data_IF_473736607447
#
_entry.id   IF_473736607447
#
_cell.length_a   1.000
_cell.length_b   1.000
_cell.length_c   1.000
_cell.angle_alpha   90.00
_cell.angle_beta   90.00
_cell.angle_gamma   90.00
#
_symmetry.space_group_name_H-M   'P 1'
#
loop_
_entity.id
_entity.type
_entity.pdbx_description
1 polymer ?
#
# COMPACT_ATOMS: atom_id res chain seq x y z
N UNK A 1 -4.95 -16.77 26.93
CA UNK A 1 -4.64 -15.60 26.34
C UNK A 1 -5.29 -14.74 26.30
N UNK A 2 -4.94 -13.26 26.97
CA UNK A 2 -5.75 -12.24 26.65
C UNK A 2 -5.61 -11.93 25.49
N UNK A 3 -6.02 -10.75 24.69
CA UNK A 3 -5.73 -9.90 23.74
C UNK A 3 -5.04 -9.13 23.43
N UNK A 4 -4.39 -8.68 24.80
CA UNK A 4 -3.21 -8.02 24.21
C UNK A 4 -1.70 -8.94 24.28
N UNK A 5 -2.22 -9.80 24.52
CA UNK A 5 -0.83 -10.50 24.14
C UNK A 5 -0.67 -11.51 22.92
N UNK A 6 -2.04 -11.52 22.71
CA UNK A 6 -2.00 -11.64 21.24
C UNK A 6 -1.48 -11.11 20.45
N UNK A 7 -1.99 -9.51 20.35
CA UNK A 7 -1.23 -8.52 19.37
C UNK A 7 0.24 -8.38 19.95
N UNK A 8 1.05 -8.34 21.16
CA UNK A 8 1.97 -8.31 21.34
C UNK A 8 3.22 -8.99 20.71
N UNK A 9 2.35 -10.69 20.59
CA UNK A 9 3.35 -11.93 20.36
C UNK A 9 2.80 -11.82 18.62
N UNK A 10 2.83 -11.90 17.71
CA UNK A 10 2.17 -11.81 16.51
C UNK A 10 2.53 -11.00 15.46
N UNK A 11 3.82 -10.98 14.91
CA UNK A 11 4.84 -10.67 14.12
C UNK A 11 4.15 -11.23 12.32
N UNK A 12 3.61 -11.87 12.18
CA UNK A 12 2.79 -12.66 11.06
C UNK A 12 1.42 -11.37 10.98
N UNK A 13 0.45 -10.56 11.59
CA UNK A 13 -0.31 -9.50 11.81
C UNK A 13 0.29 -8.21 11.56
N UNK A 14 1.19 -8.19 12.45
CA UNK A 14 2.31 -6.71 12.46
C UNK A 14 3.05 -6.90 11.15
N UNK A 15 3.69 -7.55 10.36
CA UNK A 15 4.22 -7.17 9.21
C UNK A 15 3.11 -7.04 8.10
N UNK A 16 1.94 -7.60 8.35
CA UNK A 16 0.88 -7.58 7.63
C UNK A 16 0.58 -6.24 7.55
N UNK A 17 0.83 -6.04 8.63
CA UNK A 17 -0.37 -4.27 9.01
C UNK A 17 0.68 -3.01 8.24
N UNK A 18 2.10 -3.14 8.79
CA UNK A 18 2.91 -2.52 8.05
C UNK A 18 2.78 -2.37 6.44
N UNK A 19 2.86 -3.48 6.27
CA UNK A 19 2.28 -3.18 4.72
C UNK A 19 1.62 -2.70 4.16
N UNK A 20 0.13 -3.35 4.62
CA UNK A 20 -1.11 -2.48 4.48
C UNK A 20 -1.48 -0.49 4.76
N UNK A 21 -0.56 -0.58 5.93
CA UNK A 21 -0.35 1.25 5.88
C UNK A 21 0.46 1.57 4.97
N UNK A 22 1.97 1.06 4.05
CA UNK A 22 2.46 1.75 3.16
C UNK A 22 1.32 1.81 1.93
N UNK A 23 0.85 0.78 1.65
CA UNK A 23 -0.01 0.37 0.26
C UNK A 23 -1.45 1.67 0.36
N UNK A 24 -2.10 1.45 1.77
CA UNK A 24 -3.17 2.36 1.71
C UNK A 24 -3.41 2.74 3.29
N UNK A 25 -4.96 2.66 3.65
CA UNK A 25 -4.73 2.81 5.28
C UNK A 25 -4.93 1.87 6.26
N UNK A 26 -4.80 1.88 7.31
CA UNK A 26 -5.32 1.06 8.22
C UNK A 26 -6.40 1.82 9.29
N UNK A 27 -7.24 0.88 9.56
CA UNK A 27 -8.14 1.40 10.83
C UNK A 27 -7.43 1.76 12.29
N UNK A 28 -8.25 2.62 12.78
CA UNK A 28 -7.71 2.88 14.18
C UNK A 28 -7.77 2.03 15.32
N UNK A 29 -7.95 0.90 15.41
CA UNK A 29 -8.00 -0.43 15.72
C UNK A 29 -6.66 -0.71 15.34
N UNK A 30 -6.45 -1.47 14.18
CA UNK A 30 -5.32 -1.94 13.56
C UNK A 30 -3.66 -0.96 13.69
N UNK A 31 -4.02 0.35 14.11
CA UNK A 31 -3.25 1.07 14.52
C UNK A 31 -2.52 0.97 15.66
N UNK A 32 -3.40 1.09 16.45
CA UNK A 32 -3.67 0.66 17.76
C UNK A 32 -2.91 -0.36 18.41
N UNK A 33 -2.81 -1.48 17.34
CA UNK A 33 -2.69 -3.00 17.61
C UNK A 33 -1.24 -3.15 17.13
N UNK A 34 -0.94 -2.23 15.88
CA UNK A 34 0.78 -2.24 15.19
C UNK A 34 1.55 -1.49 16.43
N UNK A 35 0.95 -0.53 17.11
CA UNK A 35 1.49 0.15 18.08
C UNK A 35 2.40 -0.26 19.25
N UNK A 36 1.37 -1.14 19.92
CA UNK A 36 1.71 -2.12 21.05
C UNK A 36 2.48 -3.33 20.17
N UNK A 37 2.75 -3.67 19.38
CA UNK A 37 3.73 -4.64 18.79
C UNK A 37 4.50 -4.16 18.54
N UNK A 38 5.02 -2.85 18.02
CA UNK A 38 6.60 -2.38 17.93
C UNK A 38 7.04 -1.92 18.94
N UNK A 39 5.83 -1.98 20.39
CA UNK A 39 6.60 -1.27 21.26
C UNK A 39 7.43 -2.17 21.87
N UNK A 40 7.08 -3.49 22.12
CA UNK A 40 7.63 -4.54 22.39
C UNK A 40 9.01 -5.23 21.49
N UNK A 41 8.52 -5.50 19.86
CA UNK A 41 9.37 -6.19 19.21
C UNK A 41 10.19 -5.77 17.71
N UNK A 42 11.87 -5.23 18.47
CA UNK A 42 12.56 -5.00 17.70
C UNK A 42 12.58 -4.66 16.22
N UNK A 43 12.44 -6.63 16.09
CA UNK A 43 12.59 -6.59 14.71
C UNK A 43 11.46 -6.10 13.43
N UNK A 44 10.40 -6.60 14.64
CA UNK A 44 9.58 -5.57 13.54
C UNK A 44 9.58 -4.03 13.51
N UNK A 45 10.21 -3.50 14.29
CA UNK A 45 10.60 -1.68 14.29
C UNK A 45 11.73 -1.81 12.87
N UNK A 46 12.47 -2.85 12.67
CA UNK A 46 13.53 -3.02 11.58
C UNK A 46 12.98 -3.15 9.98
N UNK A 47 12.04 -4.06 10.09
CA UNK A 47 11.20 -4.68 9.36
C UNK A 47 10.36 -3.30 8.43
N UNK A 48 9.52 -2.63 9.62
CA UNK A 48 8.91 -0.94 9.31
C UNK A 48 10.00 -0.27 9.01
N UNK A 49 10.78 -0.11 8.81
CA UNK A 49 12.26 1.15 8.68
C UNK A 49 12.90 0.49 6.95
N UNK A 50 12.95 -0.80 7.21
CA UNK A 50 12.94 -1.15 5.65
C UNK A 50 11.99 -1.03 4.79
N UNK A 51 11.40 -1.64 5.08
CA UNK A 51 9.79 -1.86 4.48
C UNK A 51 9.64 -0.46 4.00
N UNK A 52 9.54 0.78 4.63
CA UNK A 52 9.21 2.34 4.26
C UNK A 52 10.98 2.64 3.38
N UNK A 53 11.86 2.23 3.51
CA UNK A 53 12.78 3.09 2.75
C UNK A 53 12.93 2.41 1.24
N UNK A 54 12.12 0.97 1.10
CA UNK A 54 12.36 0.31 0.05
C UNK A 54 10.93 1.00 -0.63
N UNK A 55 10.01 1.31 -0.25
CA UNK A 55 8.25 1.82 -0.57
C UNK A 55 8.51 3.07 -1.48
N UNK A 56 9.94 3.85 -0.57
CA UNK A 56 10.49 5.58 -1.02
C UNK A 56 11.37 5.21 -2.22
N UNK A 57 12.39 4.03 -2.06
CA UNK A 57 13.30 4.13 -3.29
C UNK A 57 12.32 3.50 -4.64
N UNK A 58 11.92 2.91 -4.65
CA UNK A 58 10.65 2.11 -5.59
C UNK A 58 9.77 3.61 -6.28
N UNK A 59 8.73 4.54 -5.43
CA UNK A 59 8.46 5.62 -5.75
C UNK A 59 9.46 6.68 -6.12
N UNK A 60 10.89 6.52 -6.09
CA UNK A 60 11.61 7.85 -6.35
C UNK A 60 11.79 7.27 -8.03
N UNK A 61 11.95 6.10 -8.36
CA UNK A 61 12.65 4.92 -9.29
C UNK A 61 11.08 5.56 -10.30
N UNK A 62 9.94 5.58 -10.05
CA UNK A 62 9.36 5.71 -10.90
C UNK A 62 8.32 7.03 -10.62
N UNK A 63 8.97 7.76 -9.77
CA UNK A 63 9.07 9.52 -9.64
C UNK A 63 9.73 10.09 -10.84
N UNK A 64 11.21 9.18 -11.30
CA UNK A 64 11.99 10.01 -12.57
C UNK A 64 10.54 10.68 -13.58
N UNK A 65 10.34 11.60 -14.39
CA UNK A 65 9.83 11.67 -15.18
C UNK A 65 9.45 10.71 -16.24
N UNK A 66 8.54 10.03 -15.84
CA UNK A 66 7.62 9.18 -17.09
C UNK A 66 7.63 9.90 -18.30
N UNK A 67 8.36 9.72 -19.40
CA UNK A 67 8.51 10.82 -20.74
C UNK A 67 7.37 11.36 -20.42
N UNK A 68 7.15 12.98 -20.71
CA UNK A 68 5.87 13.90 -20.32
C UNK A 68 4.77 13.49 -21.48
N UNK A 69 5.06 12.76 -22.62
CA UNK A 69 4.43 11.97 -23.61
C UNK A 69 4.01 10.25 -23.79
N UNK A 70 3.99 9.98 -22.12
CA UNK A 70 3.05 8.36 -21.79
C UNK A 70 1.51 8.54 -21.90
N UNK A 71 1.04 8.86 -23.12
CA UNK A 71 -0.58 9.15 -23.37
C UNK A 71 -0.49 7.38 -24.12
N UNK A 72 -2.24 7.05 -23.24
CA UNK A 72 -2.82 6.00 -24.22
C UNK A 72 -2.39 5.87 -25.91
N UNK A 73 -2.14 5.18 -26.56
CA UNK A 73 -2.54 5.27 -28.35
C UNK A 73 -3.69 5.71 -28.49
N UNK A 74 -3.80 6.64 -29.62
CA UNK A 74 -5.17 6.85 -30.10
C UNK A 74 -6.10 6.21 -30.44
N UNK A 75 -5.86 4.80 -30.66
CA UNK A 75 -6.78 4.03 -31.36
C UNK A 75 -7.46 3.00 -30.17
N UNK A 76 -6.69 3.10 -28.81
CA UNK A 76 -7.29 2.66 -28.03
C UNK A 76 -7.93 3.69 -27.12
N UNK A 77 -8.19 4.47 -27.52
CA UNK A 77 -8.54 6.14 -26.76
C UNK A 77 -10.05 6.00 -27.70
N UNK A 78 -9.95 6.06 -28.56
CA UNK A 78 -11.13 5.68 -29.51
C UNK A 78 -11.90 4.75 -29.76
N UNK A 79 -11.54 3.75 -29.51
CA UNK A 79 -11.82 2.13 -28.97
C UNK A 79 -12.53 2.03 -27.42
N UNK A 80 -12.49 2.83 -26.45
CA UNK A 80 -13.18 3.21 -25.06
C UNK A 80 -13.95 4.66 -25.76
N UNK A 81 -13.88 5.62 -26.09
CA UNK A 81 -15.18 6.38 -26.29
C UNK A 81 -16.16 5.92 -26.94
N UNK A 82 -16.03 4.63 -28.48
CA UNK A 82 -17.11 3.87 -28.95
C UNK A 82 -17.80 3.16 -28.13
N UNK A 83 -16.81 2.49 -27.01
CA UNK A 83 -17.85 1.77 -26.21
C UNK A 83 -18.46 2.44 -25.12
N UNK A 84 -17.96 3.70 -24.68
CA UNK A 84 -19.17 4.38 -24.34
C UNK A 84 -20.29 4.90 -24.48
N UNK A 85 -20.00 5.45 -25.79
CA UNK A 85 -21.05 6.01 -26.35
C UNK A 85 -22.43 5.03 -26.84
N UNK A 86 -21.85 3.84 -26.95
CA UNK A 86 -22.95 2.60 -26.80
C UNK A 86 -23.25 1.98 -25.90
N UNK A 87 -22.76 2.33 -24.45
CA UNK A 87 -23.81 2.11 -23.26
C UNK A 87 -24.20 3.53 -23.00
N UNK A 88 -24.41 4.33 -23.37
CA UNK A 88 -25.03 5.80 -23.11
C UNK A 88 -26.16 5.68 -24.20
N UNK A 89 -26.18 5.17 -25.28
CA UNK A 89 -27.19 5.18 -26.03
C UNK A 89 -28.72 3.77 -25.91
N UNK A 90 -27.90 3.08 -24.82
CA UNK A 90 -29.18 1.90 -24.20
C UNK A 90 -29.86 1.87 -22.97
#
# INVERSE_FOLDING_TARGET
MDELTKIAYNCKKATYLIEKQEIGKISLREKLELKIHLAGCHVCRVFQQQSTAINRMIKNMFHQPVAENIKLDDKFKDELQHLINEQLEK
#
